data_IF_754406705551
#
_entry.id   IF_754406705551
#
_cell.length_a   1.000
_cell.length_b   1.000
_cell.length_c   1.000
_cell.angle_alpha   90.00
_cell.angle_beta   90.00
_cell.angle_gamma   90.00
#
_symmetry.space_group_name_H-M   'P 1'
#
loop_
_entity.id
_entity.type
_entity.pdbx_description
1 polymer ?
#
# COMPACT_ATOMS: atom_id res chain seq x y z
N UNK A 1 2.90 20.99 -3.44
CA UNK A 1 1.74 20.17 -3.18
C UNK A 1 0.22 21.06 -3.01
N UNK A 2 -0.75 20.89 -3.11
CA UNK A 2 -1.96 21.88 -3.57
C UNK A 2 -2.88 21.01 -2.64
N UNK A 3 -2.91 21.46 -1.35
CA UNK A 3 -3.94 20.82 -0.38
C UNK A 3 -5.58 21.82 -0.90
N UNK A 4 -6.02 20.63 -1.14
CA UNK A 4 -8.06 21.48 -1.26
C UNK A 4 -8.28 20.91 -0.01
N UNK A 5 -8.64 22.16 0.53
CA UNK A 5 -9.14 22.03 2.16
C UNK A 5 -10.48 21.32 2.38
N UNK A 6 -11.48 21.19 1.55
CA UNK A 6 -12.90 21.17 1.44
C UNK A 6 -12.54 19.20 1.15
N UNK A 7 -11.21 18.59 1.13
CA UNK A 7 -11.83 17.40 0.94
C UNK A 7 -11.62 16.05 1.46
N UNK A 8 -10.27 17.07 2.01
CA UNK A 8 -9.49 16.41 3.24
C UNK A 8 -8.37 15.25 2.48
N UNK A 9 -7.80 15.52 1.18
CA UNK A 9 -6.29 15.13 0.80
C UNK A 9 -5.99 16.05 0.19
N UNK A 10 -4.53 15.95 -0.18
CA UNK A 10 -3.46 16.41 -0.69
C UNK A 10 -3.41 15.85 -2.31
N UNK A 11 -3.19 16.91 -3.29
CA UNK A 11 -2.62 16.22 -4.62
C UNK A 11 -1.27 17.08 -4.52
N UNK A 12 -0.41 15.82 -5.10
CA UNK A 12 0.96 16.46 -5.42
C UNK A 12 0.99 17.00 -6.70
N UNK A 13 1.91 18.12 -6.69
CA UNK A 13 1.81 18.89 -8.42
C UNK A 13 2.88 18.13 -9.23
N UNK A 14 3.07 16.98 -9.20
CA UNK A 14 3.89 16.15 -10.56
C UNK A 14 2.93 15.79 -11.20
N UNK A 15 1.28 15.43 -10.57
CA UNK A 15 0.18 14.63 -11.01
C UNK A 15 -0.44 15.95 -12.03
N UNK A 16 -1.30 16.07 -12.97
CA UNK A 16 -2.38 16.75 -13.92
C UNK A 16 -3.92 16.79 -13.28
N UNK A 17 -4.03 15.76 -12.29
CA UNK A 17 -5.50 15.48 -12.10
C UNK A 17 -5.95 16.22 -11.17
N UNK A 18 -7.09 16.74 -10.94
CA UNK A 18 -7.79 17.99 -10.92
C UNK A 18 -8.70 17.42 -9.59
N UNK A 19 -9.32 18.59 -8.62
CA UNK A 19 -9.51 18.61 -7.73
C UNK A 19 -11.38 18.11 -8.00
N UNK A 20 -11.78 18.22 -9.05
CA UNK A 20 -12.95 17.98 -9.66
C UNK A 20 -12.94 16.86 -10.13
N UNK A 21 -11.76 16.02 -10.65
CA UNK A 21 -12.05 14.55 -11.22
C UNK A 21 -11.81 13.45 -9.92
N UNK A 22 -11.17 14.49 -8.52
CA UNK A 22 -11.19 13.84 -7.02
C UNK A 22 -11.95 14.16 -6.34
N UNK A 23 -13.15 14.52 -7.06
CA UNK A 23 -14.86 14.89 -6.16
C UNK A 23 -15.64 13.30 -4.96
N UNK A 24 -15.43 13.97 -4.45
CA UNK A 24 -16.22 12.72 -3.15
C UNK A 24 -17.19 12.41 -3.94
N UNK A 25 -18.16 12.83 -3.92
CA UNK A 25 -19.45 12.51 -5.12
C UNK A 25 -19.26 12.07 -5.80
N UNK A 26 -18.49 12.11 -7.01
CA UNK A 26 -17.68 10.99 -8.42
C UNK A 26 -17.16 9.68 -7.64
N UNK A 27 -16.14 9.70 -6.97
CA UNK A 27 -15.84 8.65 -6.13
C UNK A 27 -16.68 7.82 -5.69
N UNK A 28 -17.53 8.21 -4.55
CA UNK A 28 -18.32 7.66 -3.83
C UNK A 28 -19.66 6.70 -4.53
N UNK A 29 -19.87 7.37 -5.75
CA UNK A 29 -20.50 7.13 -6.38
C UNK A 29 -20.90 5.83 -7.37
N UNK A 30 -18.94 5.07 -7.38
CA UNK A 30 -18.60 3.82 -7.91
C UNK A 30 -18.92 2.69 -7.17
N UNK A 31 -19.42 1.53 -8.07
CA UNK A 31 -19.42 0.31 -6.74
C UNK A 31 -18.00 -0.14 -6.70
N UNK A 32 -17.04 -0.31 -5.51
CA UNK A 32 -16.02 -0.39 -5.42
C UNK A 32 -16.40 -1.75 -4.73
N UNK A 33 -17.25 -2.50 -4.81
CA UNK A 33 -17.70 -3.65 -3.73
C UNK A 33 -16.87 -5.08 -4.36
N UNK A 34 -16.06 -5.37 -3.58
CA UNK A 34 -15.27 -6.72 -3.79
C UNK A 34 -16.11 -7.96 -3.68
N UNK A 35 -16.53 -8.84 -4.59
CA UNK A 35 -16.88 -10.04 -4.18
C UNK A 35 -15.94 -11.23 -4.08
N UNK A 36 -16.48 -11.71 -2.84
CA UNK A 36 -15.14 -12.72 -2.01
C UNK A 36 -15.72 -14.66 -2.69
N UNK A 37 -16.75 -14.32 -2.95
CA UNK A 37 -17.67 -15.82 -3.44
C UNK A 37 -17.08 -16.40 -4.34
N UNK A 38 -16.28 -16.30 -5.27
CA UNK A 38 -15.64 -16.87 -5.96
C UNK A 38 -14.00 -18.18 -5.68
N UNK A 39 -14.18 -17.76 -4.28
CA UNK A 39 -12.87 -17.90 -3.48
C UNK A 39 -11.33 -17.39 -3.92
N UNK A 40 -11.60 -16.71 -5.33
CA UNK A 40 -10.20 -16.13 -5.82
C UNK A 40 -9.73 -15.11 -5.25
N UNK A 41 -8.36 -14.87 -5.28
CA UNK A 41 -7.67 -14.05 -4.62
C UNK A 41 -8.09 -12.42 -4.90
N UNK A 42 -8.68 -11.87 -4.46
CA UNK A 42 -9.01 -9.73 -4.56
C UNK A 42 -8.06 -9.37 -4.05
N UNK A 43 -7.20 -9.62 -3.50
CA UNK A 43 -6.57 -8.31 -2.67
C UNK A 43 -4.63 -8.99 -2.52
N UNK A 44 -4.32 -8.06 -3.09
CA UNK A 44 -2.79 -8.55 -3.09
C UNK A 44 -1.79 -7.69 -2.35
N UNK A 45 -1.21 -8.30 -1.37
CA UNK A 45 -0.60 -7.66 -0.42
C UNK A 45 1.25 -7.60 -0.53
N UNK A 46 2.12 -6.28 -0.67
CA UNK A 46 3.61 -6.85 -0.64
C UNK A 46 4.13 -5.88 -0.26
N UNK A 47 5.19 -5.82 0.07
CA UNK A 47 6.15 -4.80 0.28
C UNK A 47 7.56 -4.34 0.04
N UNK A 48 7.33 -3.46 -1.34
CA UNK A 48 8.90 -2.53 -1.45
C UNK A 48 9.63 -3.04 -0.87
N UNK A 49 9.74 -2.38 0.40
CA UNK A 49 10.55 -2.29 0.90
C UNK A 49 10.34 -3.56 2.90
N UNK A 50 10.47 -4.28 2.16
CA UNK A 50 9.84 -5.72 3.14
C UNK A 50 11.41 -5.82 4.59
N UNK A 51 12.39 -5.38 4.69
CA UNK A 51 13.01 -4.75 5.42
C UNK A 51 12.79 -3.74 6.52
N UNK A 52 11.86 -2.78 6.02
CA UNK A 52 11.48 -1.92 7.01
C UNK A 52 11.10 -2.95 8.58
N UNK A 53 11.99 -1.91 9.34
CA UNK A 53 11.02 -2.45 10.91
C UNK A 53 10.41 -0.40 11.89
N UNK A 54 10.06 -1.14 12.94
CA UNK A 54 9.54 -0.76 13.46
C UNK A 54 10.29 -0.26 15.17
N UNK A 55 9.99 0.57 15.82
CA UNK A 55 11.72 0.92 16.96
C UNK A 55 11.24 0.29 18.31
N UNK A 56 10.37 -0.87 18.38
CA UNK A 56 10.38 -1.89 18.70
C UNK A 56 10.67 -3.22 18.52
N UNK A 57 10.86 -3.22 17.01
CA UNK A 57 11.10 -4.74 16.12
C UNK A 57 12.47 -5.68 16.72
N UNK A 58 12.79 -6.53 16.81
CA UNK A 58 13.25 -7.74 17.43
C UNK A 58 14.31 -7.55 16.00
N UNK A 59 16.04 -7.34 16.14
CA UNK A 59 16.86 -7.32 15.14
C UNK A 59 16.71 -8.91 14.41
N UNK A 60 16.72 -8.57 12.78
CA UNK A 60 16.47 -10.54 12.62
C UNK A 60 15.08 -10.67 12.29
N UNK A 61 14.28 -10.55 13.18
CA UNK A 61 12.81 -11.25 13.11
C UNK A 61 12.04 -10.41 11.99
N UNK A 62 11.51 -11.37 11.45
CA UNK A 62 10.68 -11.21 9.92
C UNK A 62 9.34 -10.69 10.29
N UNK A 63 8.89 -11.32 11.31
CA UNK A 63 7.47 -10.89 11.86
C UNK A 63 7.05 -9.74 12.48
N UNK A 64 8.35 -8.96 12.57
CA UNK A 64 8.56 -8.12 13.70
C UNK A 64 8.55 -6.85 12.44
N UNK A 65 9.04 -6.71 10.93
CA UNK A 65 8.75 -6.14 9.64
C UNK A 65 7.15 -5.32 9.51
N UNK A 66 7.49 -5.03 8.44
CA UNK A 66 6.10 -4.27 7.62
C UNK A 66 5.57 -5.39 7.13
N UNK A 67 6.28 -6.89 7.00
CA UNK A 67 5.64 -8.13 6.43
C UNK A 67 4.95 -8.39 7.39
N UNK A 68 5.40 -8.59 9.11
CA UNK A 68 4.80 -9.30 10.19
C UNK A 68 3.37 -8.32 10.03
N UNK A 69 3.32 -7.07 9.81
CA UNK A 69 2.07 -6.15 9.22
C UNK A 69 1.15 -6.73 8.20
N UNK A 70 1.52 -7.32 7.13
CA UNK A 70 0.96 -7.90 6.32
C UNK A 70 0.46 -9.26 6.51
N UNK A 71 1.18 -10.25 7.20
CA UNK A 71 0.29 -10.81 7.55
C UNK A 71 -0.62 -10.73 8.91
N UNK A 72 -0.69 -9.60 9.77
CA UNK A 72 -2.15 -9.80 10.56
C UNK A 72 -3.34 -9.02 9.59
N UNK A 73 -2.34 -7.91 8.53
CA UNK A 73 -4.10 -7.65 7.88
C UNK A 73 -4.71 -8.84 6.71
N UNK A 74 -3.63 -9.63 6.46
CA UNK A 74 -4.07 -10.64 5.76
C UNK A 74 -5.03 -11.51 6.15
N UNK A 75 -4.86 -11.90 7.52
CA UNK A 75 -5.53 -12.90 8.81
C UNK A 75 -6.86 -12.18 9.08
N UNK A 76 -6.85 -10.24 9.55
CA UNK A 76 -8.09 -9.93 9.63
C UNK A 76 -9.23 -10.26 8.34
N UNK A 77 -8.57 -10.06 6.98
CA UNK A 77 -9.44 -9.75 5.70
C UNK A 77 -9.88 -10.82 5.63
N UNK A 78 -9.17 -12.16 5.49
CA UNK A 78 -9.43 -13.56 5.37
C UNK A 78 -10.41 -13.92 6.55
N UNK A 79 -10.16 -13.96 7.53
CA UNK A 79 -10.85 -14.32 9.07
C UNK A 79 -12.19 -13.35 9.27
N UNK A 80 -12.39 -12.35 9.04
CA UNK A 80 -13.35 -11.29 9.61
C UNK A 80 -13.82 -10.82 8.50
N UNK A 81 -13.54 -10.85 7.32
CA UNK A 81 -14.40 -9.84 6.28
C UNK A 81 -14.71 -11.71 5.04
N UNK A 82 -13.66 -12.69 4.86
CA UNK A 82 -13.66 -13.42 4.32
C UNK A 82 -13.13 -12.81 2.76
N UNK A 83 -12.51 -12.36 2.63
CA UNK A 83 -11.89 -11.95 1.56
C UNK A 83 -10.45 -12.24 1.66
N UNK A 84 -10.24 -13.11 0.40
CA UNK A 84 -8.90 -13.97 0.08
C UNK A 84 -7.88 -12.68 -0.29
N UNK A 85 -6.85 -12.97 0.55
CA UNK A 85 -5.33 -12.75 -0.20
C UNK A 85 -4.29 -13.08 -0.66
N UNK A 86 -4.00 -12.37 -1.53
CA UNK A 86 -2.50 -13.05 -1.88
C UNK A 86 -1.49 -12.38 -0.89
N UNK A 87 -0.22 -12.77 0.20
CA UNK A 87 0.35 -12.51 0.71
C UNK A 87 1.84 -12.40 0.15
N UNK A 88 2.43 -11.27 -0.82
CA UNK A 88 3.80 -11.84 -1.42
C UNK A 88 4.80 -11.19 -0.36
N UNK A 89 5.61 -12.14 0.35
CA UNK A 89 6.36 -11.66 1.54
C UNK A 89 7.90 -11.75 1.28
N UNK A 90 8.01 -11.48 -0.40
CA UNK A 90 9.32 -11.61 -0.90
C UNK A 90 9.62 -10.05 -0.29
N UNK A 91 11.03 -10.22 -0.04
CA UNK A 91 11.83 -8.72 0.51
C UNK A 91 12.85 -8.28 -0.71
N UNK A 92 12.29 -7.05 -1.55
CA UNK A 92 12.60 -6.73 -2.79
C UNK A 92 13.97 -5.71 -2.38
N UNK A 93 13.93 -5.35 -1.14
CA UNK A 93 14.77 -4.12 -0.93
C UNK A 93 16.31 -4.76 -0.67
N UNK A 94 16.55 -6.40 -0.37
CA UNK A 94 17.44 -6.90 -0.04
C UNK A 94 18.24 -8.28 -0.84
N UNK A 95 19.12 -7.63 -1.63
CA UNK A 95 19.49 -8.73 -2.68
C UNK A 95 21.15 -9.23 -2.40
N UNK A 96 21.06 -10.97 -2.16
CA UNK A 96 22.27 -11.44 -2.20
C UNK A 96 22.74 -11.04 -0.39
N UNK A 97 22.08 -10.48 0.55
CA UNK A 97 22.09 -10.32 1.79
C UNK A 97 22.26 -8.75 1.94
N UNK A 98 22.51 -7.96 0.98
CA UNK A 98 22.64 -6.56 1.05
C UNK A 98 21.37 -5.84 0.83
N UNK A 99 21.48 -4.75 1.74
CA UNK A 99 20.11 -3.83 1.14
C UNK A 99 20.44 -2.61 0.07
N UNK A 100 19.61 -3.04 -0.58
CA UNK A 100 19.66 -2.16 -1.72
C UNK A 100 18.19 -1.65 -1.84
N UNK A 101 18.14 -0.21 -1.66
CA UNK A 101 16.81 0.25 -1.97
C UNK A 101 16.68 1.40 -3.13
N UNK A 102 17.55 1.19 -3.47
CA UNK A 102 17.59 1.93 -4.88
C UNK A 102 16.76 1.28 -6.34
N UNK A 103 17.07 -0.36 -6.20
CA UNK A 103 16.62 -1.26 -7.11
C UNK A 103 15.05 -1.73 -6.81
N UNK A 104 15.18 -1.38 -5.45
CA UNK A 104 13.72 -2.25 -4.80
C UNK A 104 11.70 -2.52 -5.67
N UNK A 105 11.99 -0.79 -5.82
CA UNK A 105 10.83 -0.62 -6.96
C UNK A 105 10.72 -1.75 -8.28
N UNK A 106 11.90 -1.34 -8.64
CA UNK A 106 11.93 -2.46 -9.91
C UNK A 106 11.78 -3.28 -10.05
N UNK A 107 12.73 -4.25 -8.81
CA UNK A 107 12.17 -5.85 -8.15
C UNK A 107 11.04 -5.93 -7.57
N UNK A 108 9.95 -5.40 -7.24
CA UNK A 108 8.66 -5.56 -6.85
C UNK A 108 8.11 -5.81 -8.21
N UNK A 109 8.06 -4.63 -8.87
CA UNK A 109 7.21 -4.37 -10.23
C UNK A 109 7.59 -5.27 -10.87
N UNK A 110 8.65 -6.26 -11.18
CA UNK A 110 8.73 -7.37 -11.96
C UNK A 110 7.90 -8.49 -11.20
N UNK A 111 8.22 -8.42 -9.87
CA UNK A 111 7.28 -9.60 -9.08
C UNK A 111 6.11 -9.78 -8.72
N UNK A 112 5.75 -8.63 -9.00
CA UNK A 112 4.06 -7.55 -8.98
C UNK A 112 3.27 -8.44 -10.26
N UNK A 113 3.62 -7.81 -11.33
CA UNK A 113 3.14 -8.07 -12.55
C UNK A 113 3.14 -9.41 -12.35
N UNK A 114 4.27 -10.00 -12.49
CA UNK A 114 4.22 -11.72 -12.77
C UNK A 114 2.83 -12.52 -11.86
N UNK A 115 2.96 -11.64 -10.20
CA UNK A 115 1.34 -12.40 -9.69
C UNK A 115 0.30 -12.31 -9.99
N UNK A 116 -0.24 -10.41 -10.53
CA UNK A 116 -1.51 -10.36 -11.17
C UNK A 116 -1.55 -10.81 -12.63
N UNK A 117 -0.55 -11.68 -13.62
CA UNK A 117 -0.43 -12.23 -14.71
C UNK A 117 -1.23 -13.76 -14.16
N UNK A 118 -0.60 -14.27 -13.42
CA UNK A 118 -1.07 -15.31 -12.47
C UNK A 118 -2.23 -15.40 -11.92
N UNK A 119 -2.83 -14.35 -11.42
CA UNK A 119 -3.74 -13.95 -10.13
C UNK A 119 -4.76 -12.85 -10.87
N UNK A 120 -5.59 -12.98 -12.14
CA UNK A 120 -6.06 -11.76 -12.88
C UNK A 120 -7.26 -11.39 -12.01
N UNK A 121 -7.73 -11.67 -11.29
CA UNK A 121 -8.97 -11.49 -9.69
C UNK A 121 -8.34 -11.00 -8.76
N UNK A 122 -7.57 -10.56 -8.96
CA UNK A 122 -6.59 -9.35 -8.24
C UNK A 122 -7.61 -8.03 -8.57
N UNK A 123 -8.34 -7.25 -7.40
CA UNK A 123 -8.80 -6.07 -7.72
C UNK A 123 -7.82 -4.71 -7.04
N UNK A 124 -7.73 -5.40 -5.85
CA UNK A 124 -6.63 -4.54 -5.01
C UNK A 124 -5.42 -5.02 -4.85
N UNK A 125 -4.53 -3.99 -4.71
CA UNK A 125 -3.15 -3.75 -4.66
C UNK A 125 -2.86 -2.76 -3.68
N UNK A 126 -1.77 -3.89 -2.37
CA UNK A 126 -1.61 -2.84 -1.31
C UNK A 126 -0.03 -2.73 -1.35
N UNK A 127 0.75 -1.87 -1.54
CA UNK A 127 2.19 -2.10 -0.76
C UNK A 127 1.92 -1.33 0.31
N UNK A 128 2.77 -2.05 0.97
CA UNK A 128 2.76 -1.78 2.90
C UNK A 128 3.82 -1.51 3.70
N UNK A 129 3.87 -0.16 3.89
CA UNK A 129 5.20 0.62 4.04
C UNK A 129 5.34 1.18 5.71
N UNK A 130 6.55 1.82 6.32
CA UNK A 130 6.41 2.54 7.17
C UNK A 130 7.10 3.80 6.93
N UNK A 131 6.50 4.66 7.11
CA UNK A 131 7.40 6.01 7.18
C UNK A 131 8.62 6.57 7.60
N UNK A 132 9.57 7.10 6.56
CA UNK A 132 10.95 7.35 7.26
C UNK A 132 10.63 8.87 8.10
N UNK A 133 10.43 8.91 9.21
CA UNK A 133 10.33 10.13 10.03
C UNK A 133 11.65 10.16 10.79
N UNK A 134 12.20 11.51 11.47
CA UNK A 134 13.27 11.93 12.39
C UNK A 134 12.65 11.14 13.65
N UNK A 135 14.33 10.42 14.32
CA UNK A 135 14.23 9.50 15.36
C UNK A 135 13.55 10.06 16.98
N UNK A 136 13.29 11.48 17.15
CA UNK A 136 12.67 11.86 17.64
C UNK A 136 10.75 12.04 17.73
N UNK A 137 10.36 12.04 16.39
CA UNK A 137 8.88 11.82 15.97
C UNK A 137 8.32 10.57 15.97
N UNK A 138 7.17 10.54 16.72
CA UNK A 138 6.54 9.31 16.95
C UNK A 138 5.07 10.14 15.90
N UNK A 139 4.37 8.92 15.03
CA UNK A 139 2.99 9.52 14.56
C UNK A 139 2.04 8.35 14.80
N UNK A 140 2.05 9.04 16.60
CA UNK A 140 1.12 8.10 17.12
C UNK A 140 -0.25 9.34 18.30
N UNK A 141 -1.11 9.08 17.85
CA UNK A 141 -2.49 9.54 18.43
C UNK A 141 -2.84 8.20 19.69
N UNK A 142 -3.87 9.20 20.33
CA UNK A 142 -4.39 8.61 21.50
C UNK A 142 -5.92 8.11 20.92
N UNK A 143 -6.40 7.06 21.07
CA UNK A 143 -7.89 6.83 20.83
C UNK A 143 -8.17 5.85 21.99
N UNK A 144 -8.78 6.30 22.37
CA UNK A 144 -10.23 5.94 23.77
C UNK A 144 -9.13 5.78 24.87
N UNK A 145 -7.40 6.14 25.40
CA UNK A 145 -6.36 5.75 26.33
C UNK A 145 -5.69 5.09 25.69
N UNK A 146 -5.56 4.71 24.46
CA UNK A 146 -4.48 3.73 23.28
C UNK A 146 -4.01 4.32 22.67
N UNK A 147 -2.50 4.56 22.67
CA UNK A 147 -1.44 5.13 21.88
C UNK A 147 -1.82 4.04 20.47
N UNK A 148 -2.28 4.87 19.73
CA UNK A 148 -2.64 4.08 17.79
C UNK A 148 -1.82 4.44 17.03
N UNK A 149 -0.96 4.11 15.85
CA UNK A 149 -0.82 4.39 14.76
C UNK A 149 -1.17 4.98 14.15
N UNK A 150 -0.22 5.85 13.68
CA UNK A 150 -1.30 7.07 12.40
C UNK A 150 -1.11 6.30 11.08
N UNK A 151 -2.12 6.18 10.43
CA UNK A 151 -2.16 5.34 8.92
C UNK A 151 -2.56 6.77 7.66
N UNK A 152 -1.86 6.55 6.91
CA UNK A 152 -2.30 7.19 5.69
C UNK A 152 -2.23 6.32 4.60
N UNK A 153 -2.61 6.97 3.53
CA UNK A 153 -3.18 6.16 1.77
C UNK A 153 -2.39 7.12 1.73
N UNK A 154 -1.43 6.32 0.36
CA UNK A 154 -0.86 7.10 -0.87
C UNK A 154 -1.86 6.39 -2.32
N UNK A 155 -2.35 6.76 -2.57
CA UNK A 155 -3.25 6.84 -4.05
C UNK A 155 -2.47 7.04 -5.36
N UNK A 156 -1.79 6.04 -5.55
CA UNK A 156 -1.34 5.81 -7.13
C UNK A 156 -1.78 6.71 -8.29
N UNK A 157 -2.22 7.79 -8.68
CA UNK A 157 -2.92 8.66 -10.12
C UNK A 157 -2.90 8.06 -11.23
N UNK A 158 -1.69 7.59 -11.29
CA UNK A 158 -1.59 6.63 -12.78
C UNK A 158 -1.31 7.90 -13.85
N UNK A 159 -1.37 9.32 -13.53
CA UNK A 159 -1.25 10.10 -14.58
C UNK A 159 0.42 11.20 -13.38
N UNK A 160 1.25 11.38 -14.31
CA UNK A 160 1.88 12.29 -14.00
C UNK A 160 2.00 13.80 -15.07
N UNK A 161 2.85 14.67 -15.10
CA UNK A 161 2.88 15.90 -15.76
C UNK A 161 3.92 15.87 -16.86
N UNK A 162 4.74 14.48 -16.45
CA UNK A 162 5.98 14.53 -17.72
C UNK A 162 5.31 12.98 -18.62
N UNK A 163 4.97 12.12 -18.04
CA UNK A 163 4.39 10.89 -18.79
C UNK A 163 3.33 10.68 -19.41
N UNK A 164 2.10 11.60 -18.99
CA UNK A 164 0.81 11.55 -19.22
C UNK A 164 0.28 10.37 -18.34
N UNK A 165 -0.75 9.65 -18.79
CA UNK A 165 -1.40 8.44 -18.40
C UNK A 165 -0.41 7.16 -18.30
N UNK A 166 -0.38 6.17 -17.37
CA UNK A 166 0.23 5.10 -17.61
C UNK A 166 -1.34 4.20 -17.43
N UNK A 167 -0.91 3.24 -18.26
CA UNK A 167 -2.27 2.23 -18.81
C UNK A 167 -2.76 1.34 -17.57
N UNK A 168 -1.22 0.62 -16.97
CA UNK A 168 -1.47 -0.31 -16.27
C UNK A 168 -1.58 0.20 -14.64
N UNK A 169 -1.62 1.71 -14.39
CA UNK A 169 -2.21 1.59 -13.02
C UNK A 169 -3.63 2.53 -13.02
N UNK A 170 -4.54 1.83 -13.32
CA UNK A 170 -5.69 2.21 -12.97
C UNK A 170 -6.28 2.13 -11.90
N UNK A 171 -6.71 3.01 -11.40
CA UNK A 171 -7.51 3.27 -10.04
C UNK A 171 -8.31 2.86 -9.82
#
# INVERSE_FOLDING_TARGET
VRCVEETGYTIDSSTNVTAEELAADTLLSKDLHIDPASGEYKVLIYHTHGSETFADSRPGVIEDTVIGLGDELTRILEEDYGIPVYHDRTVYDVVDGVEDRSLAYDYASDGIDAILQQYPSIEVVLDIHRDGVREDVRLVRDIDGVPTAQIMFLNGMSRTNENGEIDYLYN
#
